data_IF_531703427163
#
_entry.id   IF_531703427163
#
_cell.length_a   1.000
_cell.length_b   1.000
_cell.length_c   1.000
_cell.angle_alpha   90.00
_cell.angle_beta   90.00
_cell.angle_gamma   90.00
#
_symmetry.space_group_name_H-M   'P 1'
#
loop_
_entity.id
_entity.type
_entity.pdbx_description
1 polymer ?
#
# COMPACT_ATOMS: atom_id res chain seq x y z
N UNK A 1 9.94 -1.28 -4.03
CA UNK A 1 10.15 -0.97 -5.21
C UNK A 1 9.18 -0.52 -6.26
N UNK A 2 9.63 0.89 -6.44
CA UNK A 2 9.05 1.71 -7.53
C UNK A 2 8.84 1.58 -8.85
N UNK A 3 7.68 1.26 -9.53
CA UNK A 3 7.23 0.76 -10.44
C UNK A 3 7.64 2.19 -11.72
N UNK A 4 8.36 1.22 -12.76
CA UNK A 4 8.40 2.64 -13.50
C UNK A 4 7.39 2.22 -14.66
N UNK A 5 6.52 3.51 -15.07
CA UNK A 5 5.72 3.08 -16.44
C UNK A 5 6.80 2.65 -17.78
N UNK A 6 6.45 1.55 -18.34
CA UNK A 6 6.84 0.98 -19.06
C UNK A 6 7.43 1.71 -20.72
N UNK A 7 6.16 2.94 -20.67
CA UNK A 7 6.36 3.91 -21.77
C UNK A 7 6.85 4.61 -21.78
N UNK A 8 7.12 5.24 -20.16
CA UNK A 8 7.56 6.81 -20.49
C UNK A 8 8.87 6.84 -19.27
N UNK A 9 9.61 6.15 -18.89
CA UNK A 9 10.04 5.87 -17.88
C UNK A 9 10.07 7.02 -16.72
N UNK A 10 8.94 7.53 -16.75
CA UNK A 10 8.38 8.05 -15.27
C UNK A 10 8.00 7.28 -13.92
N UNK A 11 8.49 7.03 -13.09
CA UNK A 11 8.11 6.49 -11.60
C UNK A 11 6.92 7.08 -11.54
N UNK A 12 5.82 6.22 -11.52
CA UNK A 12 4.59 6.14 -10.63
C UNK A 12 3.91 5.16 -9.50
N UNK A 13 3.06 5.31 -8.72
CA UNK A 13 2.30 4.85 -7.47
C UNK A 13 1.34 4.16 -8.40
N UNK A 14 1.32 2.24 -8.46
CA UNK A 14 0.19 1.87 -8.71
C UNK A 14 -0.85 1.81 -8.13
N UNK A 15 -1.96 2.29 -8.37
CA UNK A 15 -3.65 2.55 -7.54
C UNK A 15 -3.66 0.58 -6.56
N UNK A 16 -3.18 -0.32 -7.42
CA UNK A 16 -2.80 -1.70 -6.50
C UNK A 16 -2.27 -1.82 -5.33
N UNK A 17 -1.22 -0.99 -5.74
CA UNK A 17 -0.08 -0.55 -4.54
C UNK A 17 -0.78 0.29 -3.29
N UNK A 18 -1.65 1.43 -3.41
CA UNK A 18 -2.04 2.09 -2.72
C UNK A 18 -2.96 1.99 -2.20
N UNK A 19 -4.19 0.61 -2.70
CA UNK A 19 -5.17 -0.03 -2.39
C UNK A 19 -4.46 -0.78 -1.32
N UNK A 20 -3.27 -1.49 -1.07
CA UNK A 20 -2.46 -2.56 -1.17
C UNK A 20 -2.40 -1.92 0.65
N UNK A 21 -1.90 -0.92 0.44
CA UNK A 21 -1.51 -0.18 1.31
C UNK A 21 -1.93 0.08 2.76
N UNK A 22 -3.66 0.51 1.74
CA UNK A 22 -4.84 1.09 2.70
C UNK A 22 -5.19 -0.40 3.86
N UNK A 23 -5.87 -1.09 2.70
CA UNK A 23 -6.02 -2.30 3.10
C UNK A 23 -4.91 -3.02 4.06
N UNK A 24 -3.85 -2.84 4.48
CA UNK A 24 -2.54 -3.95 5.26
C UNK A 24 -3.23 -2.67 6.27
N UNK A 25 -2.92 -1.40 6.67
CA UNK A 25 -2.70 -0.59 7.26
C UNK A 25 -4.14 -1.08 8.40
N UNK A 26 -5.42 -1.35 7.54
CA UNK A 26 -7.10 -1.47 7.64
C UNK A 26 -6.50 -2.86 9.07
N UNK A 27 -6.21 -3.89 8.01
CA UNK A 27 -5.82 -5.43 8.76
C UNK A 27 -5.22 -5.24 10.32
N UNK A 28 -3.76 -4.50 9.90
CA UNK A 28 -2.78 -4.57 11.09
C UNK A 28 -3.83 -3.99 12.26
N UNK A 29 -4.37 -2.55 12.42
CA UNK A 29 -4.60 -1.72 13.38
C UNK A 29 -5.76 -2.37 13.37
N UNK A 30 -6.76 -2.83 12.54
CA UNK A 30 -8.34 -3.20 13.52
C UNK A 30 -8.82 -5.04 13.95
N UNK A 31 -7.95 -5.58 13.36
CA UNK A 31 -7.87 -6.77 13.16
C UNK A 31 -7.04 -7.84 13.99
N UNK A 32 -6.63 -7.20 14.72
CA UNK A 32 -4.84 -7.14 15.37
C UNK A 32 -5.31 -8.55 16.49
N UNK A 33 -6.01 -9.11 16.39
CA UNK A 33 -5.96 -9.83 17.64
C UNK A 33 -4.79 -11.03 17.66
N UNK A 34 -4.20 -11.44 18.71
CA UNK A 34 -3.44 -12.28 19.46
C UNK A 34 -3.14 -12.94 18.99
N UNK A 35 -4.19 -14.20 18.82
CA UNK A 35 -3.75 -15.38 18.06
C UNK A 35 -4.44 -15.86 16.87
N UNK A 36 -5.33 -14.92 16.08
CA UNK A 36 -5.94 -15.23 15.17
C UNK A 36 -5.27 -14.87 13.41
N UNK A 37 -5.52 -15.35 12.72
CA UNK A 37 -5.54 -14.92 11.46
C UNK A 37 -6.22 -14.01 10.82
N UNK A 38 -5.44 -12.58 10.97
CA UNK A 38 -5.97 -11.27 10.85
C UNK A 38 -6.50 -11.11 9.54
N UNK A 39 -5.97 -11.64 8.41
CA UNK A 39 -6.71 -11.17 7.07
C UNK A 39 -8.30 -12.26 7.00
N UNK A 40 -7.70 -13.44 7.21
CA UNK A 40 -9.38 -14.00 7.99
C UNK A 40 -10.54 -13.41 8.62
N UNK A 41 -9.85 -12.61 9.44
CA UNK A 41 -10.85 -11.55 10.41
C UNK A 41 -11.34 -10.61 9.57
N UNK A 42 -10.54 -10.02 8.90
CA UNK A 42 -11.08 -8.68 8.16
C UNK A 42 -11.80 -9.48 6.65
N UNK A 43 -11.74 -10.28 6.30
CA UNK A 43 -12.54 -11.08 5.09
C UNK A 43 -13.78 -11.52 5.80
N UNK A 44 -14.10 -11.98 7.08
CA UNK A 44 -14.90 -11.72 7.68
C UNK A 44 -15.62 -10.23 8.47
N UNK A 45 -15.13 -9.24 7.59
CA UNK A 45 -16.31 -8.09 7.89
C UNK A 45 -16.69 -7.62 6.81
N UNK A 46 -18.04 -7.39 6.40
CA UNK A 46 -18.64 -7.04 5.51
C UNK A 46 -18.52 -5.77 4.88
N UNK A 47 -18.51 -4.80 6.04
CA UNK A 47 -17.85 -3.56 5.41
C UNK A 47 -16.50 -3.27 4.88
N UNK A 48 -14.95 -4.04 5.57
CA UNK A 48 -14.11 -4.33 4.93
C UNK A 48 -14.13 -4.85 3.65
N UNK A 49 -14.85 -5.75 3.40
CA UNK A 49 -15.16 -5.92 1.93
C UNK A 49 -16.12 -5.37 0.95
N UNK A 50 -17.07 -4.62 1.44
CA UNK A 50 -17.82 -3.67 0.46
C UNK A 50 -16.49 -3.07 0.60
N UNK A 51 -15.29 -1.96 0.75
CA UNK A 51 -14.46 -1.22 0.55
C UNK A 51 -13.41 -1.58 -0.89
N UNK A 52 -12.89 -3.16 -0.18
CA UNK A 52 -11.67 -3.30 -0.98
C UNK A 52 -11.94 -4.81 -1.43
N UNK A 53 -12.80 -5.43 -1.22
CA UNK A 53 -13.29 -6.21 -2.23
C UNK A 53 -12.59 -7.57 -1.56
N UNK A 54 -13.34 -8.70 -1.72
CA UNK A 54 -12.52 -10.05 -1.46
C UNK A 54 -13.16 -11.25 -2.32
N UNK A 55 -11.94 -12.35 -1.88
CA UNK A 55 -12.22 -13.46 -2.77
C UNK A 55 -13.63 -14.39 -2.00
N UNK A 56 -13.81 -15.20 -2.57
CA UNK A 56 -14.85 -16.41 -2.55
C UNK A 56 -15.17 -16.75 -1.10
N UNK A 57 -13.95 -17.04 -0.60
CA UNK A 57 -13.88 -18.15 1.14
C UNK A 57 -14.31 -16.88 1.99
N UNK A 58 -14.63 -15.35 1.81
CA UNK A 58 -15.22 -13.87 2.29
C UNK A 58 -16.36 -14.29 2.86
N UNK A 59 -16.75 -13.47 3.91
CA UNK A 59 -18.40 -13.24 3.99
C UNK A 59 -19.50 -13.14 3.34
N UNK A 60 -18.60 -12.05 1.99
CA UNK A 60 -19.51 -11.95 1.11
C UNK A 60 -19.17 -12.32 -0.02
N UNK A 61 -19.07 -13.82 -0.12
CA UNK A 61 -18.19 -14.57 -1.63
C UNK A 61 -17.22 -13.44 -1.92
N UNK A 62 -17.12 -13.76 -3.12
CA UNK A 62 -16.15 -13.19 -4.30
C UNK A 62 -16.84 -11.84 -4.53
N UNK A 63 -16.58 -10.80 -4.06
CA UNK A 63 -17.06 -9.22 -4.03
C UNK A 63 -15.83 -8.35 -4.85
N UNK A 64 -16.45 -7.66 -5.79
CA UNK A 64 -15.48 -6.34 -5.99
C UNK A 64 -15.68 -5.28 -5.82
N UNK A 65 -14.76 -5.08 -4.54
CA UNK A 65 -15.07 -3.40 -3.55
C UNK A 65 -15.44 -2.69 -4.59
N UNK A 66 -15.99 -1.60 -3.79
CA UNK A 66 -17.03 -0.32 -4.33
C UNK A 66 -15.77 0.94 -4.78
N UNK A 67 -14.98 0.71 -4.07
CA UNK A 67 -13.61 1.72 -3.96
C UNK A 67 -12.51 1.58 -5.10
N UNK A 68 -12.65 2.52 -6.13
CA UNK A 68 -11.41 2.54 -6.83
C UNK A 68 -10.15 3.10 -6.79
N UNK A 69 -9.03 2.47 -6.93
CA UNK A 69 -7.91 3.20 -6.29
C UNK A 69 -7.06 3.44 -7.94
N UNK A 70 -7.19 5.09 -8.54
CA UNK A 70 -5.87 4.85 -9.84
C UNK A 70 -4.76 4.94 -9.22
N UNK A 71 -3.79 4.74 -10.74
CA UNK A 71 -2.02 5.02 -10.35
C UNK A 71 -2.03 6.44 -10.43
N UNK A 72 -1.54 6.81 -9.69
CA UNK A 72 -0.87 8.15 -9.20
C UNK A 72 0.33 8.50 -9.70
N UNK A 73 0.43 9.66 -10.41
CA UNK A 73 1.80 9.90 -11.25
C UNK A 73 1.85 11.13 -10.62
N UNK A 74 3.83 11.87 -10.54
CA UNK A 74 3.73 12.86 -10.37
C UNK A 74 3.50 14.30 -10.75
N UNK A 75 3.40 14.85 -9.76
CA UNK A 75 2.79 16.48 -10.30
C UNK A 75 3.98 17.25 -11.22
N UNK A 76 4.91 17.26 -10.91
CA UNK A 76 5.88 17.94 -11.49
C UNK A 76 6.90 16.89 -11.57
N UNK A 77 7.94 17.39 -12.84
CA UNK A 77 8.84 16.52 -13.62
C UNK A 77 10.04 16.02 -11.89
N UNK A 78 10.26 14.64 -11.59
CA UNK A 78 10.82 14.05 -10.83
C UNK A 78 11.92 13.97 -10.76
N UNK A 79 12.85 14.71 -9.60
CA UNK A 79 14.27 14.46 -10.00
C UNK A 79 14.86 12.79 -9.55
N UNK A 80 15.03 12.32 -10.43
CA UNK A 80 15.44 10.81 -10.68
C UNK A 80 16.93 10.70 -10.03
N UNK A 81 16.99 10.33 -8.76
CA UNK A 81 18.44 9.83 -8.29
C UNK A 81 18.71 8.46 -8.27
N UNK A 82 19.93 7.56 -8.78
CA UNK A 82 20.20 6.53 -8.56
C UNK A 82 20.63 6.28 -7.35
N UNK A 83 19.88 5.24 -6.71
CA UNK A 83 20.51 4.87 -5.23
C UNK A 83 21.05 3.12 -5.51
N UNK A 84 21.66 2.90 -4.95
CA UNK A 84 23.02 1.52 -4.46
C UNK A 84 22.23 0.62 -3.54
N UNK A 85 21.52 -0.23 -3.42
CA UNK A 85 21.33 -1.15 -2.37
C UNK A 85 22.81 -2.34 -2.66
N UNK A 86 23.67 -2.34 -1.61
CA UNK A 86 24.51 -3.48 -1.45
C UNK A 86 24.10 -4.45 -0.55
N UNK A 87 22.94 -5.39 -0.86
CA UNK A 87 22.25 -5.86 0.63
C UNK A 87 23.17 -7.72 1.03
N UNK A 88 23.60 -7.42 2.36
CA UNK A 88 25.00 -8.54 2.00
C UNK A 88 24.52 -9.96 2.65
N UNK A 89 23.08 -9.86 2.57
CA UNK A 89 22.88 -11.30 3.11
C UNK A 89 22.13 -12.15 2.17
N UNK A 90 22.49 -12.21 0.66
CA UNK A 90 21.68 -13.76 0.03
C UNK A 90 21.89 -14.66 0.20
N UNK A 91 22.46 -15.68 1.10
CA UNK A 91 22.55 -16.90 1.57
C UNK A 91 21.63 -17.37 2.84
N UNK A 92 20.84 -16.70 3.60
CA UNK A 92 20.75 -16.87 5.13
C UNK A 92 18.90 -17.25 4.50
N UNK A 93 18.53 -16.85 3.58
CA UNK A 93 17.32 -17.50 2.99
C UNK A 93 17.07 -19.15 2.69
N UNK A 94 18.33 -19.43 2.10
CA UNK A 94 18.47 -20.49 1.34
C UNK A 94 18.97 -21.89 2.18
N UNK A 95 18.41 -22.02 3.40
CA UNK A 95 18.94 -23.03 4.51
C UNK A 95 19.38 -24.53 4.13
N UNK A 96 21.02 -23.62 4.16
CA UNK A 96 22.17 -24.64 5.04
C UNK A 96 23.03 -24.16 4.89
N UNK A 97 23.67 -23.35 5.95
CA UNK A 97 25.25 -23.16 6.67
C UNK A 97 25.51 -22.35 7.46
N UNK A 98 26.61 -22.54 8.21
CA UNK A 98 26.27 -21.47 9.13
C UNK A 98 27.42 -19.55 8.80
N UNK A 99 27.39 -18.87 8.96
CA UNK A 99 27.18 -17.39 7.99
C UNK A 99 29.19 -17.30 8.19
N UNK A 100 29.61 -16.51 7.36
CA UNK A 100 30.97 -16.61 6.58
C UNK A 100 31.42 -15.33 5.74
N UNK A 101 32.63 -14.96 6.37
CA UNK A 101 32.83 -13.38 6.00
C UNK A 101 32.91 -12.57 4.51
N UNK A 102 32.96 -14.12 3.25
CA UNK A 102 33.22 -13.74 1.73
C UNK A 102 32.34 -13.65 0.91
N UNK A 103 30.83 -13.25 1.15
CA UNK A 103 30.05 -12.85 0.23
C UNK A 103 30.30 -11.38 -0.31
N UNK A 104 30.31 -11.63 -2.33
CA UNK A 104 30.88 -10.30 -2.82
C UNK A 104 28.98 -9.92 -2.54
N UNK A 105 28.93 -8.28 -2.14
CA UNK A 105 27.99 -7.37 -2.28
C UNK A 105 27.53 -7.47 -4.30
N UNK A 106 26.08 -7.97 -3.81
CA UNK A 106 25.39 -7.32 -5.31
C UNK A 106 24.87 -6.20 -5.28
N UNK A 107 25.24 -5.07 -5.87
CA UNK A 107 24.61 -3.99 -5.87
C UNK A 107 23.31 -4.48 -7.01
N UNK A 108 22.12 -4.12 -5.72
CA UNK A 108 20.64 -3.79 -6.92
C UNK A 108 20.75 -2.27 -6.87
N UNK A 109 20.76 -1.79 -7.53
CA UNK A 109 20.70 -0.31 -7.99
C UNK A 109 19.29 -0.15 -8.20
N UNK A 110 18.00 1.05 -7.64
CA UNK A 110 16.67 1.32 -7.45
C UNK A 110 17.02 2.60 -7.99
N UNK A 111 15.74 2.99 -8.30
CA UNK A 111 15.67 4.75 -8.30
C UNK A 111 14.53 5.52 -6.95
N UNK A 112 15.68 6.52 -6.60
CA UNK A 112 15.26 7.04 -5.58
C UNK A 112 14.57 8.46 -6.21
N UNK A 113 13.25 8.98 -6.02
CA UNK A 113 12.62 10.62 -6.22
C UNK A 113 12.98 11.22 -5.31
N UNK A 114 13.67 12.48 -5.49
CA UNK A 114 13.69 13.26 -4.69
C UNK A 114 12.88 14.56 -4.93
N UNK A 115 11.99 14.70 -3.91
CA UNK A 115 11.10 16.11 -4.16
C UNK A 115 10.10 16.04 -5.11
N UNK A 116 9.07 14.76 -5.36
CA UNK A 116 8.14 14.76 -5.79
C UNK A 116 6.73 14.44 -5.40
N UNK A 117 6.23 15.20 -5.63
CA UNK A 117 4.36 15.57 -5.16
C UNK A 117 3.67 14.35 -6.19
N UNK A 118 2.66 13.72 -5.21
CA UNK A 118 1.62 12.99 -6.53
C UNK A 118 0.48 13.16 -5.73
N UNK A 119 -0.72 13.27 -7.01
CA UNK A 119 -2.04 13.46 -6.94
C UNK A 119 -2.57 11.90 -6.66
N UNK A 120 -2.77 11.69 -5.30
CA UNK A 120 -3.80 10.25 -5.49
C UNK A 120 -4.95 10.62 -5.30
N UNK A 121 -5.80 9.90 -6.24
CA UNK A 121 -6.78 10.06 -6.51
C UNK A 121 -7.87 8.51 -6.16
N UNK A 122 -8.75 8.83 -5.37
CA UNK A 122 -9.32 7.39 -5.19
C UNK A 122 -10.56 7.99 -5.57
N UNK A 123 -11.87 6.92 -6.31
CA UNK A 123 -13.08 7.00 -6.52
C UNK A 123 -13.91 6.01 -6.34
N UNK A 124 -15.38 6.71 -6.23
CA UNK A 124 -16.69 5.53 -5.48
C UNK A 124 -17.95 6.22 -6.52
N UNK A 125 -18.55 4.89 -7.03
CA UNK A 125 -20.15 5.41 -8.18
C UNK A 125 -20.79 6.28 -7.02
N UNK A 126 -21.15 7.56 -6.42
CA UNK A 126 -22.45 8.34 -5.94
C UNK A 126 -23.43 6.86 -5.35
N UNK A 127 -23.69 6.62 -6.30
CA UNK A 127 -25.06 5.46 -5.88
C UNK A 127 -24.49 4.99 -4.81
N UNK A 128 -23.17 3.89 -4.45
CA UNK A 128 -22.59 3.03 -3.88
C UNK A 128 -21.98 3.86 -2.87
N UNK A 129 -21.88 5.25 -2.88
CA UNK A 129 -21.05 5.80 -1.44
C UNK A 129 -21.99 6.20 -0.40
N UNK A 130 -22.74 5.38 0.05
CA UNK A 130 -23.63 5.25 1.65
C UNK A 130 -23.48 4.73 2.67
N UNK A 131 -23.51 5.46 3.46
CA UNK A 131 -23.27 4.87 4.30
C UNK A 131 -23.29 3.39 4.82
N UNK A 132 -22.17 2.74 5.79
CA UNK A 132 -21.44 1.37 5.35
C UNK A 132 -22.44 0.57 6.64
N UNK A 133 -23.32 -0.43 6.52
CA UNK A 133 -24.44 -0.91 7.77
C UNK A 133 -23.82 -1.73 8.31
N UNK A 134 -23.15 -2.58 8.49
CA UNK A 134 -21.99 -3.55 9.36
C UNK A 134 -20.54 -3.49 9.16
N UNK A 135 -20.16 -3.96 10.29
CA UNK A 135 -18.60 -4.10 10.38
C UNK A 135 -18.27 -2.75 11.13
N UNK A 136 -16.81 -2.89 11.32
CA UNK A 136 -15.83 -1.96 12.01
C UNK A 136 -15.91 -0.27 11.28
N UNK A 137 -16.85 -0.42 10.16
CA UNK A 137 -16.83 0.81 9.74
C UNK A 137 -18.41 1.25 9.69
N UNK A 138 -18.96 0.89 10.60
CA UNK A 138 -20.62 1.26 10.47
C UNK A 138 -21.08 2.65 10.69
N UNK A 139 -21.78 3.16 9.49
CA UNK A 139 -22.08 4.77 9.88
C UNK A 139 -20.97 5.64 8.64
N UNK A 140 -19.96 4.65 8.39
CA UNK A 140 -19.10 5.79 7.49
C UNK A 140 -19.01 5.44 5.82
N UNK A 141 -19.13 6.48 5.24
CA UNK A 141 -18.63 5.97 3.97
C UNK A 141 -17.58 5.20 3.22
N UNK A 142 -18.00 4.72 2.37
CA UNK A 142 -16.56 4.03 1.91
C UNK A 142 -15.55 4.44 1.18
N UNK A 143 -15.92 6.01 0.93
CA UNK A 143 -14.95 6.85 0.54
C UNK A 143 -14.37 7.75 1.48
N UNK A 144 -14.88 7.92 2.44
CA UNK A 144 -14.65 8.25 3.48
C UNK A 144 -13.35 7.30 4.50
N UNK A 145 -13.69 5.87 4.42
CA UNK A 145 -12.67 5.13 5.08
C UNK A 145 -11.67 5.05 4.29
N UNK A 146 -11.90 4.93 2.79
CA UNK A 146 -10.90 4.36 1.75
C UNK A 146 -9.73 5.95 1.63
N UNK A 147 -10.41 7.52 1.76
CA UNK A 147 -9.39 8.21 2.27
C UNK A 147 -8.50 8.31 3.37
N UNK A 148 -9.33 8.37 4.60
CA UNK A 148 -8.97 8.15 6.22
C UNK A 148 -7.32 6.89 5.97
N UNK A 149 -8.02 5.70 5.32
CA UNK A 149 -6.94 4.83 5.50
C UNK A 149 -5.98 4.85 4.75
N UNK A 150 -5.53 5.68 3.12
CA UNK A 150 -4.45 6.10 1.91
C UNK A 150 -4.04 6.79 2.93
N UNK A 151 -4.37 8.11 3.75
CA UNK A 151 -3.77 9.00 4.10
C UNK A 151 -2.88 8.69 5.08
N UNK A 152 -3.90 8.33 6.32
CA UNK A 152 -3.08 7.39 7.35
C UNK A 152 -1.68 6.60 7.01
N UNK A 153 -2.42 5.43 6.01
CA UNK A 153 -0.66 4.77 5.81
C UNK A 153 -0.07 5.52 4.92
N UNK A 154 0.29 6.40 4.55
CA UNK A 154 1.03 7.54 3.61
C UNK A 154 2.08 8.13 4.79
N UNK A 155 1.20 8.92 5.50
CA UNK A 155 1.98 10.06 6.62
C UNK A 155 2.59 8.46 7.47
N UNK A 156 2.13 7.59 8.09
CA UNK A 156 3.01 6.86 8.96
C UNK A 156 3.83 5.59 8.93
N UNK A 157 3.81 5.32 7.32
CA UNK A 157 4.40 4.08 6.87
C UNK A 157 5.02 4.28 5.83
N UNK A 158 4.49 5.36 4.65
CA UNK A 158 5.28 5.56 3.45
C UNK A 158 5.20 4.67 2.55
N UNK A 159 5.47 4.94 0.94
CA UNK A 159 5.34 4.48 0.21
C UNK A 159 6.71 4.26 -0.24
N UNK A 160 7.24 3.13 -0.36
CA UNK A 160 8.44 2.63 -1.01
C UNK A 160 9.50 1.21 -0.32
N UNK A 161 10.40 0.63 -1.45
CA UNK A 161 11.38 -0.17 -0.77
C UNK A 161 12.03 0.31 0.66
N UNK A 162 12.09 0.36 1.53
CA UNK A 162 13.09 0.73 2.39
C UNK A 162 12.40 2.03 3.67
N UNK A 163 11.14 1.86 4.13
CA UNK A 163 10.76 2.79 5.18
C UNK A 163 11.35 2.63 6.34
N UNK A 164 12.23 1.41 6.46
CA UNK A 164 12.71 1.76 7.79
C UNK A 164 13.94 2.15 7.98
N UNK A 165 14.44 3.13 6.90
CA UNK A 165 15.75 3.85 6.68
C UNK A 165 14.97 5.52 6.32
N UNK A 166 13.82 5.63 6.54
CA UNK A 166 13.53 7.11 6.25
C UNK A 166 13.41 7.23 5.09
N UNK A 167 13.09 6.99 4.15
CA UNK A 167 12.15 7.07 2.37
C UNK A 167 10.39 6.76 2.70
N UNK A 168 10.35 7.68 1.48
CA UNK A 168 8.77 7.38 1.53
C UNK A 168 7.88 7.99 2.10
N UNK A 169 8.22 9.04 2.88
CA UNK A 169 6.80 9.70 4.00
C UNK A 169 6.43 10.43 3.00
N UNK A 170 5.65 10.54 2.96
CA UNK A 170 4.50 11.54 2.34
C UNK A 170 3.86 12.57 3.38
N UNK A 171 4.01 13.96 3.15
CA UNK A 171 3.01 15.10 3.86
C UNK A 171 2.09 15.13 2.94
N UNK A 172 0.35 15.35 3.96
CA UNK A 172 -0.26 15.09 2.74
C UNK A 172 -0.56 16.69 3.26
N UNK A 173 -1.07 17.46 1.57
CA UNK A 173 -1.36 18.57 1.63
C UNK A 173 -2.83 18.68 1.52
N UNK A 174 -3.81 19.35 2.24
CA UNK A 174 -5.27 18.86 2.32
C UNK A 174 -5.54 19.78 0.64
N UNK A 175 -6.63 19.16 0.42
CA UNK A 175 -6.90 19.55 -0.92
C UNK A 175 -7.34 20.93 -0.88
N UNK A 176 -7.09 21.93 -2.02
CA UNK A 176 -7.74 23.34 -1.78
C UNK A 176 -9.26 23.55 -2.55
#
# INVERSE_FOLDING_TARGET
SMTLHHIYGVPYLPGSAIKGLARNRVIVELFNNVEGDREKDALGDSGFCHIFGSPENSVTGAYRGAVRFFDAFPVSNPTISLDVMNPHYGPYYAGDKPPADYHNPVPVCFLTVEDASFDICIGINESDNTAIESGVFVGKTPLEVAAEWVERALTEHGIGAKTSVGYGLFQAKGAG
#
